data_IF_531738329702
#
_entry.id   IF_531738329702
#
_cell.length_a   1.000
_cell.length_b   1.000
_cell.length_c   1.000
_cell.angle_alpha   90.00
_cell.angle_beta   90.00
_cell.angle_gamma   90.00
#
_symmetry.space_group_name_H-M   'P 1'
#
loop_
_entity.id
_entity.type
_entity.pdbx_description
1 polymer ?
#
# COMPACT_ATOMS: atom_id res chain seq x y z
N UNK A 1 50.53 -35.55 8.00
CA UNK A 1 49.90 -35.81 7.07
C UNK A 1 49.20 -34.32 6.08
N UNK A 2 49.87 -34.01 5.02
CA UNK A 2 49.52 -32.67 4.30
C UNK A 2 48.11 -33.00 4.04
N UNK A 3 47.49 -31.77 4.59
CA UNK A 3 45.96 -30.98 4.74
C UNK A 3 45.58 -30.95 3.07
N UNK A 4 44.91 -31.66 2.40
CA UNK A 4 43.99 -30.93 1.00
C UNK A 4 43.90 -29.80 1.08
N UNK A 5 44.05 -28.86 0.51
CA UNK A 5 43.10 -27.45 0.58
C UNK A 5 42.15 -27.58 -0.28
N UNK A 6 40.93 -27.10 0.73
CA UNK A 6 39.65 -27.26 0.22
C UNK A 6 39.21 -27.28 -1.39
N UNK A 7 40.19 -26.34 -2.11
CA UNK A 7 40.23 -26.25 -3.45
C UNK A 7 40.52 -27.21 -4.69
N UNK A 8 41.40 -27.74 -4.03
CA UNK A 8 41.95 -29.00 -4.91
C UNK A 8 41.11 -30.30 -4.55
N UNK A 9 39.44 -30.40 -3.51
CA UNK A 9 38.93 -31.46 -3.39
C UNK A 9 37.51 -30.55 -4.07
N UNK A 10 37.77 -29.73 -4.42
CA UNK A 10 36.54 -29.45 -5.02
C UNK A 10 36.66 -29.25 -6.63
N UNK A 11 38.44 -30.22 -6.83
CA UNK A 11 38.34 -30.17 -8.22
C UNK A 11 38.50 -28.78 -9.56
N UNK A 12 39.11 -27.81 -8.54
CA UNK A 12 39.69 -26.73 -9.21
C UNK A 12 41.36 -26.83 -9.15
N UNK A 13 41.59 -26.90 -10.48
CA UNK A 13 42.83 -26.92 -10.80
C UNK A 13 43.77 -25.59 -10.86
N UNK A 14 44.65 -24.98 -9.99
CA UNK A 14 45.61 -24.10 -10.46
C UNK A 14 46.79 -24.42 -11.55
N UNK A 15 46.52 -23.70 -12.53
CA UNK A 15 47.79 -23.65 -13.39
C UNK A 15 49.29 -23.35 -13.37
N UNK A 16 49.74 -24.26 -12.93
CA UNK A 16 51.09 -23.41 -12.30
C UNK A 16 52.16 -22.92 -13.15
N UNK A 17 51.61 -23.05 -14.32
CA UNK A 17 52.08 -21.97 -16.13
C UNK A 17 52.62 -21.11 -16.01
N UNK A 18 51.74 -20.10 -14.56
CA UNK A 18 51.73 -18.78 -14.39
C UNK A 18 52.75 -18.15 -13.86
N UNK A 19 53.40 -19.02 -12.90
CA UNK A 19 54.22 -18.80 -11.66
C UNK A 19 55.57 -18.34 -12.30
N UNK A 20 56.02 -18.43 -13.01
CA UNK A 20 57.36 -17.88 -13.07
C UNK A 20 57.76 -16.07 -13.56
N UNK A 21 56.37 -15.79 -14.33
CA UNK A 21 56.59 -14.35 -14.88
C UNK A 21 55.82 -13.63 -14.04
N UNK A 22 55.32 -14.17 -13.34
CA UNK A 22 53.94 -12.90 -12.35
C UNK A 22 54.44 -13.45 -10.76
N UNK A 23 55.52 -14.14 -10.21
CA UNK A 23 56.02 -13.95 -9.06
C UNK A 23 57.02 -12.78 -8.80
N UNK A 24 57.07 -12.12 -9.37
CA UNK A 24 58.01 -10.42 -9.31
C UNK A 24 57.03 -9.45 -9.55
N UNK A 25 55.68 -9.69 -9.90
CA UNK A 25 54.51 -8.45 -9.82
C UNK A 25 53.55 -9.14 -8.64
N UNK A 26 52.96 -10.28 -8.54
CA UNK A 26 52.21 -10.42 -7.47
C UNK A 26 51.62 -9.92 -5.82
N UNK A 27 53.18 -9.44 -5.66
CA UNK A 27 52.80 -10.07 -3.83
C UNK A 27 53.47 -8.26 -2.89
N UNK A 28 53.62 -7.21 -3.71
CA UNK A 28 54.24 -6.21 -3.31
C UNK A 28 52.67 -5.78 -2.97
N UNK A 29 52.44 -5.17 -1.50
CA UNK A 29 51.82 -5.00 -0.81
C UNK A 29 52.03 -3.14 -1.16
N UNK A 30 50.75 -3.01 -1.94
CA UNK A 30 50.42 -1.26 -2.69
C UNK A 30 50.44 -0.40 -1.31
N UNK A 31 51.35 -0.06 -0.31
CA UNK A 31 51.47 0.80 0.74
C UNK A 31 52.31 1.71 0.63
N UNK A 32 53.58 1.62 -0.15
CA UNK A 32 54.30 2.67 -0.40
C UNK A 32 55.17 3.06 -1.80
N UNK A 33 54.25 3.20 -2.54
CA UNK A 33 54.42 3.65 -4.18
C UNK A 33 53.45 5.09 -4.96
N UNK A 34 54.40 5.74 -4.93
CA UNK A 34 53.24 7.13 -5.89
C UNK A 34 52.88 6.59 -7.11
N UNK A 35 52.35 5.88 -7.28
CA UNK A 35 51.97 5.37 -8.56
C UNK A 35 51.16 6.68 -9.20
N UNK A 36 51.67 6.82 -10.53
CA UNK A 36 50.98 8.16 -11.63
C UNK A 36 49.28 7.43 -11.47
N UNK A 37 48.52 8.45 -11.81
CA UNK A 37 46.95 8.46 -11.70
C UNK A 37 46.65 7.80 -13.33
N UNK A 38 47.33 7.40 -14.12
CA UNK A 38 47.66 7.10 -15.60
C UNK A 38 47.93 5.57 -15.22
N UNK A 39 48.69 4.83 -14.62
CA UNK A 39 48.52 3.55 -13.83
C UNK A 39 48.27 3.08 -12.84
N UNK A 40 47.56 3.49 -12.30
CA UNK A 40 46.62 3.26 -11.59
C UNK A 40 45.19 3.17 -12.68
N UNK A 41 44.85 4.35 -13.63
CA UNK A 41 44.10 3.51 -14.35
C UNK A 41 44.17 2.41 -15.45
N UNK A 42 45.58 2.46 -15.46
CA UNK A 42 45.86 0.60 -16.59
C UNK A 42 45.26 -0.39 -15.50
N UNK A 43 45.92 -0.34 -14.26
CA UNK A 43 45.88 -1.70 -13.69
C UNK A 43 44.04 -1.77 -12.94
N UNK A 44 43.36 -0.64 -12.97
CA UNK A 44 42.01 -0.63 -12.29
C UNK A 44 40.55 -1.25 -13.83
N UNK A 45 41.75 -0.80 -15.09
CA UNK A 45 41.23 -1.86 -16.30
C UNK A 45 41.39 -2.77 -17.09
N UNK A 46 42.75 -3.31 -16.72
CA UNK A 46 43.06 -4.77 -16.51
C UNK A 46 42.76 -5.46 -15.44
N UNK A 47 42.03 -5.37 -14.31
CA UNK A 47 41.54 -5.59 -13.27
C UNK A 47 39.86 -5.71 -13.72
N UNK A 48 39.12 -4.72 -14.57
CA UNK A 48 37.94 -5.49 -14.97
C UNK A 48 38.06 -6.27 -15.97
N UNK A 49 38.55 -6.24 -17.17
CA UNK A 49 38.96 -7.11 -18.30
C UNK A 49 38.68 -8.80 -17.90
N UNK A 50 40.06 -8.73 -16.86
CA UNK A 50 39.61 -10.31 -16.29
C UNK A 50 38.67 -10.70 -15.33
N UNK A 51 38.14 -9.94 -14.78
CA UNK A 51 36.55 -10.16 -14.33
C UNK A 51 35.69 -9.87 -15.61
N UNK A 52 35.32 -9.56 -16.28
CA UNK A 52 34.54 -9.74 -17.31
C UNK A 52 35.04 -11.07 -18.60
N UNK A 53 35.97 -11.51 -18.54
CA UNK A 53 36.49 -12.68 -18.76
C UNK A 53 36.31 -14.27 -18.09
N UNK A 54 36.58 -13.91 -16.44
CA UNK A 54 35.89 -15.17 -15.42
C UNK A 54 34.36 -14.80 -15.95
N UNK A 55 33.81 -13.79 -15.60
CA UNK A 55 32.20 -13.67 -15.61
C UNK A 55 31.78 -14.43 -17.34
N UNK A 56 32.34 -14.16 -18.23
CA UNK A 56 31.91 -14.99 -19.67
C UNK A 56 32.21 -16.25 -19.60
N UNK A 57 33.36 -16.89 -19.25
CA UNK A 57 33.48 -18.67 -18.55
C UNK A 57 32.59 -18.95 -17.92
N UNK A 58 32.02 -18.96 -16.92
CA UNK A 58 31.15 -18.96 -15.79
C UNK A 58 30.25 -18.97 -16.74
N UNK A 59 29.68 -18.01 -18.04
CA UNK A 59 28.19 -18.63 -18.71
C UNK A 59 28.23 -19.64 -19.35
N UNK A 60 28.97 -20.34 -19.51
CA UNK A 60 28.71 -21.52 -20.68
C UNK A 60 28.55 -23.07 -19.29
N UNK A 61 28.23 -22.49 -18.11
CA UNK A 61 28.17 -23.98 -17.39
C UNK A 61 26.95 -23.52 -16.58
N UNK A 62 25.65 -23.99 -16.91
CA UNK A 62 24.31 -24.11 -16.03
C UNK A 62 23.93 -22.58 -15.25
N UNK A 63 23.48 -22.24 -16.83
CA UNK A 63 22.57 -20.61 -16.09
C UNK A 63 21.18 -21.28 -15.36
N UNK A 64 20.99 -20.76 -14.32
CA UNK A 64 20.03 -21.04 -13.58
C UNK A 64 18.73 -20.51 -14.84
N UNK A 65 18.03 -21.66 -14.58
CA UNK A 65 16.43 -20.50 -15.70
C UNK A 65 16.19 -19.53 -15.89
N UNK A 66 15.97 -18.64 -16.45
CA UNK A 66 16.15 -16.89 -16.55
C UNK A 66 14.55 -16.87 -15.70
N UNK A 67 14.69 -15.80 -14.35
CA UNK A 67 13.51 -15.33 -13.90
C UNK A 67 12.52 -14.73 -14.76
N UNK A 68 11.70 -15.12 -14.82
CA UNK A 68 10.25 -15.04 -15.56
C UNK A 68 10.07 -14.34 -16.53
N UNK A 69 10.44 -14.10 -18.03
CA UNK A 69 9.95 -13.15 -18.75
C UNK A 69 8.97 -12.26 -18.42
N UNK A 70 9.04 -10.74 -17.99
CA UNK A 70 8.47 -9.78 -17.29
C UNK A 70 7.69 -9.29 -18.69
N UNK A 71 6.44 -9.73 -19.04
CA UNK A 71 6.07 -8.85 -19.75
C UNK A 71 5.95 -7.73 -19.62
N UNK A 72 6.04 -6.46 -20.84
CA UNK A 72 6.17 -4.74 -20.62
C UNK A 72 4.37 -4.32 -19.49
N UNK A 73 4.68 -3.43 -18.78
CA UNK A 73 3.98 -3.07 -18.19
C UNK A 73 2.76 -2.64 -18.31
N UNK A 74 2.22 -2.44 -19.68
CA UNK A 74 1.37 -2.35 -21.12
C UNK A 74 0.21 -3.31 -20.93
N UNK A 75 1.29 -4.48 -21.29
CA UNK A 75 0.30 -5.41 -21.46
C UNK A 75 -0.12 -6.40 -20.30
N UNK A 76 -0.01 -6.16 -19.17
CA UNK A 76 -0.27 -6.99 -18.28
C UNK A 76 -1.44 -6.14 -17.40
N UNK A 77 -2.70 -7.22 -17.72
CA UNK A 77 -3.70 -7.19 -17.02
C UNK A 77 -3.96 -6.94 -15.90
N UNK A 78 -4.89 -5.65 -15.33
CA UNK A 78 -4.66 -5.07 -13.88
C UNK A 78 -5.30 -6.17 -13.16
N UNK A 79 -4.45 -6.51 -12.01
CA UNK A 79 -5.29 -7.72 -10.65
C UNK A 79 -6.56 -7.59 -10.72
N UNK A 80 -7.43 -8.82 -10.56
CA UNK A 80 -8.63 -8.63 -10.40
C UNK A 80 -8.87 -8.03 -9.29
N UNK A 81 -8.06 -7.97 -8.38
CA UNK A 81 -8.43 -7.22 -6.56
C UNK A 81 -7.02 -6.46 -6.43
N UNK A 82 -7.76 -5.11 -6.27
CA UNK A 82 -7.04 -3.88 -6.37
C UNK A 82 -6.13 -4.28 -5.13
N UNK A 83 -4.65 -4.24 -5.43
CA UNK A 83 -3.40 -4.60 -3.95
C UNK A 83 -3.84 -3.65 -2.66
N UNK A 84 -4.62 -2.53 -2.67
CA UNK A 84 -4.96 -2.31 -1.21
C UNK A 84 -6.08 -2.92 -0.25
N UNK A 85 -6.71 -3.94 -0.88
CA UNK A 85 -7.64 -4.95 -0.64
C UNK A 85 -7.05 -5.96 -0.46
N UNK A 86 -6.65 -6.67 -0.87
CA UNK A 86 -5.39 -7.70 -0.89
C UNK A 86 -4.74 -7.20 0.47
N UNK A 87 -4.23 -5.90 0.79
CA UNK A 87 -3.21 -5.94 1.76
C UNK A 87 -4.22 -5.80 2.97
N UNK A 88 -5.12 -5.19 3.05
CA UNK A 88 -6.07 -5.16 4.22
C UNK A 88 -6.65 -6.98 4.82
N UNK A 89 -7.06 -7.29 3.76
CA UNK A 89 -6.75 -8.76 4.20
C UNK A 89 -6.17 -9.63 4.49
N UNK A 90 -4.72 -9.52 3.64
CA UNK A 90 -3.39 -10.21 4.49
C UNK A 90 -3.38 -9.86 5.93
N UNK A 91 -3.24 -8.41 6.11
CA UNK A 91 -3.10 -7.89 7.64
C UNK A 91 -4.19 -8.97 8.29
N UNK A 92 -5.41 -9.35 7.85
CA UNK A 92 -6.35 -9.93 8.64
C UNK A 92 -5.73 -11.25 9.08
N UNK A 93 -5.94 -12.06 7.40
CA UNK A 93 -5.25 -13.56 7.42
C UNK A 93 -3.96 -13.74 7.92
N UNK A 94 -2.88 -13.28 8.16
CA UNK A 94 -1.55 -13.74 8.01
C UNK A 94 -1.02 -11.78 8.30
N UNK A 95 -0.85 -11.65 9.48
CA UNK A 95 -0.39 -10.84 10.40
C UNK A 95 1.01 -11.11 10.74
N UNK A 96 1.83 -11.85 10.54
CA UNK A 96 3.23 -12.72 10.45
C UNK A 96 3.94 -12.75 9.15
N UNK A 97 3.77 -12.79 8.53
CA UNK A 97 4.35 -12.29 6.87
C UNK A 97 3.60 -10.87 6.43
N UNK A 98 2.52 -10.09 6.89
CA UNK A 98 2.41 -8.97 6.26
C UNK A 98 3.51 -7.76 6.75
N UNK A 99 3.43 -7.22 5.53
CA UNK A 99 5.00 -6.34 5.70
C UNK A 99 4.38 -4.68 5.72
N UNK A 100 4.66 -4.22 6.62
CA UNK A 100 3.78 -2.28 6.01
C UNK A 100 4.24 -1.93 5.40
N UNK A 101 2.95 -1.45 4.47
CA UNK A 101 3.65 -0.41 3.23
C UNK A 101 2.44 1.37 3.16
N UNK A 102 3.89 1.60 3.40
CA UNK A 102 3.44 3.37 3.88
C UNK A 102 2.48 3.48 2.83
N UNK A 103 2.45 3.69 1.21
CA UNK A 103 1.78 4.05 -0.07
C UNK A 103 0.40 3.47 0.01
N UNK A 104 0.45 2.00 0.38
CA UNK A 104 -0.98 1.02 0.73
C UNK A 104 -1.83 2.14 2.31
N UNK A 105 -1.24 2.02 2.96
CA UNK A 105 -1.43 2.84 4.22
C UNK A 105 -2.05 4.01 3.68
N UNK A 106 -1.70 5.17 3.33
CA UNK A 106 -1.89 6.53 2.69
C UNK A 106 -3.66 6.42 1.56
N UNK A 107 -3.51 5.34 1.01
CA UNK A 107 -4.32 4.97 0.24
C UNK A 107 -5.82 4.45 0.94
N UNK A 108 -5.41 4.20 1.79
CA UNK A 108 -6.33 3.47 2.90
C UNK A 108 -7.25 4.29 3.59
N UNK A 109 -6.29 4.98 4.54
CA UNK A 109 -6.45 6.29 5.02
C UNK A 109 -7.56 7.47 3.98
N UNK A 110 -7.03 7.59 2.65
CA UNK A 110 -8.14 8.54 2.43
C UNK A 110 -9.45 7.82 1.56
N UNK A 111 -9.51 6.66 1.44
CA UNK A 111 -10.37 5.91 0.56
C UNK A 111 -11.56 5.09 1.53
N UNK A 112 -11.85 5.74 2.88
CA UNK A 112 -12.59 4.49 4.15
C UNK A 112 -13.85 4.52 3.06
N UNK A 113 -14.15 5.69 3.05
CA UNK A 113 -15.76 5.48 2.26
C UNK A 113 -15.71 4.81 0.79
N UNK A 114 -14.66 4.45 0.07
CA UNK A 114 -14.71 3.69 -1.50
C UNK A 114 -14.90 2.01 -1.19
N UNK A 115 -14.15 1.63 0.19
CA UNK A 115 -13.68 0.41 0.77
C UNK A 115 -14.83 -0.48 0.74
N UNK A 116 -15.19 -2.34 0.05
CA UNK A 116 -16.09 -2.67 -0.26
C UNK A 116 -16.44 -3.55 1.36
N UNK A 117 -17.85 -2.94 1.52
CA UNK A 117 -18.26 -3.56 2.61
C UNK A 117 -17.30 -5.58 3.35
N UNK A 118 -17.35 -5.66 2.62
CA UNK A 118 -16.56 -7.59 2.80
C UNK A 118 -15.59 -7.25 3.21
N UNK A 119 -14.42 -6.39 3.33
CA UNK A 119 -13.10 -6.05 3.76
C UNK A 119 -13.64 -5.05 5.17
N UNK A 120 -14.14 -4.50 5.67
CA UNK A 120 -14.58 -4.13 6.77
C UNK A 120 -14.45 -4.51 8.30
N UNK A 121 -14.51 -5.37 7.73
CA UNK A 121 -13.49 -6.27 9.40
C UNK A 121 -12.01 -5.94 9.04
N UNK A 122 -11.57 -6.15 8.17
CA UNK A 122 -10.09 -6.08 8.34
C UNK A 122 -9.52 -4.43 8.24
N UNK A 123 -10.65 -3.76 7.68
CA UNK A 123 -10.02 -2.26 7.91
C UNK A 123 -10.28 -2.04 9.60
N UNK A 124 -11.37 -2.21 10.24
CA UNK A 124 -11.36 -1.79 11.80
C UNK A 124 -10.26 -2.74 12.03
N UNK A 125 -10.10 -3.88 11.84
CA UNK A 125 -8.73 -4.35 12.97
C UNK A 125 -7.11 -3.50 12.35
N UNK A 126 -7.44 -3.15 11.16
CA UNK A 126 -6.42 -2.55 10.72
C UNK A 126 -6.06 -1.17 11.50
N UNK A 127 -7.42 -0.49 11.12
CA UNK A 127 -7.39 0.76 11.81
C UNK A 127 -7.51 0.70 13.51
N UNK A 128 -7.61 -0.40 13.94
CA UNK A 128 -7.37 -0.31 15.69
C UNK A 128 -6.03 -0.27 16.02
N UNK A 129 -4.63 -1.03 15.06
CA UNK A 129 -3.64 -1.16 14.80
C UNK A 129 -2.94 0.11 14.73
N UNK A 130 -3.75 1.28 14.45
CA UNK A 130 -2.69 2.68 14.02
C UNK A 130 -2.43 2.97 15.04
N UNK A 131 -1.28 3.64 15.47
CA UNK A 131 -0.67 4.26 16.35
C UNK A 131 -0.05 5.46 16.07
N UNK A 132 0.10 6.62 16.53
CA UNK A 132 0.96 8.09 16.64
C UNK A 132 0.15 9.09 16.38
N UNK A 133 0.08 10.22 15.96
CA UNK A 133 -0.41 11.19 15.31
C UNK A 133 -1.16 11.07 14.08
N UNK A 134 -1.13 10.48 13.38
CA UNK A 134 -2.24 9.56 12.16
C UNK A 134 -3.00 9.16 12.60
N UNK A 135 -3.50 8.81 14.00
CA UNK A 135 -4.38 7.75 14.76
C UNK A 135 -5.72 9.22 15.04
N UNK A 136 -5.02 10.27 15.58
CA UNK A 136 -5.53 11.31 16.11
C UNK A 136 -5.86 12.41 15.22
N UNK A 137 -5.73 12.21 14.37
CA UNK A 137 -6.10 13.14 12.36
C UNK A 137 -7.47 12.40 12.36
N UNK A 138 -6.99 11.04 12.41
CA UNK A 138 -8.50 9.90 11.68
C UNK A 138 -9.44 10.46 12.46
N UNK A 139 -9.06 10.19 14.17
CA UNK A 139 -10.35 10.42 15.04
C UNK A 139 -11.09 11.89 15.48
N UNK A 140 -10.24 12.69 14.73
CA UNK A 140 -11.02 13.86 14.63
C UNK A 140 -11.76 14.15 13.02
N UNK A 141 -11.17 13.79 12.04
CA UNK A 141 -12.01 13.50 11.27
C UNK A 141 -13.34 12.62 10.75
N UNK A 142 -13.08 11.46 11.50
CA UNK A 142 -14.06 10.23 11.98
C UNK A 142 -15.03 11.28 12.36
N UNK A 143 -14.70 12.04 13.69
CA UNK A 143 -15.86 12.79 14.76
C UNK A 143 -16.38 14.00 13.95
N UNK A 144 -16.12 14.67 13.04
CA UNK A 144 -16.44 15.53 11.89
C UNK A 144 -17.10 15.47 10.99
N UNK A 145 -17.19 13.91 10.11
CA UNK A 145 -18.04 13.00 9.16
C UNK A 145 -19.23 12.72 10.39
N UNK A 146 -19.41 12.03 11.45
CA UNK A 146 -20.81 11.77 12.17
C UNK A 146 -21.71 13.03 12.51
N UNK A 147 -20.51 14.75 12.93
CA UNK A 147 -21.17 15.58 13.22
C UNK A 147 -21.97 16.10 12.22
N UNK A 148 -21.18 16.66 10.73
CA UNK A 148 -22.05 16.82 9.27
C UNK A 148 -23.14 15.99 8.94
N UNK A 149 -22.78 14.73 9.32
CA UNK A 149 -24.48 13.68 9.23
C UNK A 149 -25.25 14.13 10.06
N UNK A 150 -24.74 14.22 11.83
CA UNK A 150 -26.28 14.50 12.21
C UNK A 150 -26.76 15.98 12.13
N UNK A 151 -26.17 16.86 11.89
CA UNK A 151 -26.55 18.35 11.58
C UNK A 151 -27.63 18.23 10.13
N UNK A 152 -27.06 17.24 8.72
CA UNK A 152 -27.96 17.55 7.93
C UNK A 152 -28.96 16.30 8.18
N UNK A 153 -28.99 15.51 9.07
CA UNK A 153 -30.23 15.02 9.47
C UNK A 153 -31.20 15.90 10.56
N UNK A 154 -30.65 16.34 11.10
CA UNK A 154 -31.79 17.36 12.03
C UNK A 154 -31.91 18.56 10.80
N UNK A 155 -31.32 18.82 10.12
CA UNK A 155 -32.04 20.13 9.22
C UNK A 155 -33.34 19.16 8.45
N UNK A 156 -33.15 18.09 8.08
CA UNK A 156 -33.86 16.94 7.19
C UNK A 156 -35.30 16.65 8.00
N UNK A 157 -35.15 16.54 9.53
CA UNK A 157 -36.70 16.20 10.71
C UNK A 157 -37.12 18.15 10.34
N UNK A 158 -36.45 19.04 10.79
CA UNK A 158 -36.90 20.17 10.81
C UNK A 158 -37.96 20.38 9.35
N UNK A 159 -37.30 20.26 8.34
CA UNK A 159 -37.93 19.95 6.89
C UNK A 159 -39.28 19.62 7.15
N UNK A 160 -39.08 18.14 7.76
CA UNK A 160 -40.13 17.60 7.75
C UNK A 160 -41.08 17.95 8.77
N UNK A 161 -41.07 18.53 9.82
CA UNK A 161 -41.90 18.99 10.78
C UNK A 161 -42.68 20.05 10.04
N UNK A 162 -41.92 20.96 9.27
CA UNK A 162 -42.16 22.38 8.80
C UNK A 162 -43.26 21.50 7.62
N UNK A 163 -43.36 20.72 7.45
CA UNK A 163 -44.34 20.41 5.89
C UNK A 163 -44.85 19.65 6.35
N UNK A 164 -45.07 18.75 7.84
CA UNK A 164 -46.10 18.46 8.62
C UNK A 164 -47.37 19.56 9.35
N UNK A 165 -46.47 20.27 9.64
CA UNK A 165 -47.02 21.20 10.29
C UNK A 165 -47.97 22.32 9.16
N UNK A 166 -48.05 22.31 8.11
CA UNK A 166 -48.25 23.17 6.77
C UNK A 166 -49.46 22.35 6.24
N UNK A 167 -49.33 20.79 6.29
CA UNK A 167 -50.28 20.07 5.80
C UNK A 167 -51.01 20.03 7.04
N UNK A 168 -50.80 20.02 8.56
CA UNK A 168 -51.86 20.31 9.25
C UNK A 168 -52.63 21.34 9.41
N UNK A 169 -51.92 22.21 9.12
CA UNK A 169 -52.96 23.92 8.60
C UNK A 169 -54.05 23.95 7.53
N UNK A 170 -53.35 22.81 6.70
CA UNK A 170 -54.06 22.79 5.60
C UNK A 170 -55.31 21.31 5.07
N UNK A 171 -55.98 21.30 6.30
CA UNK A 171 -56.74 20.53 6.44
C UNK A 171 -58.52 20.96 6.21
N UNK A 172 -58.41 21.63 5.11
CA UNK A 172 -59.71 21.85 4.43
C UNK A 172 -58.81 22.25 3.14
N UNK A 173 -58.34 21.21 2.13
CA UNK A 173 -58.35 20.92 0.86
C UNK A 173 -57.89 19.85 0.41
N UNK A 174 -58.19 18.62 -0.19
CA UNK A 174 -58.17 17.24 -0.99
C UNK A 174 -57.37 17.97 -1.75
N UNK A 175 -57.06 16.29 -2.35
CA UNK A 175 -56.01 16.98 -3.75
C UNK A 175 -55.16 16.96 -3.98
N UNK A 176 -53.89 16.69 -3.85
CA UNK A 176 -52.76 15.85 -5.22
C UNK A 176 -51.94 15.21 -4.26
N UNK A 177 -51.97 13.66 -4.19
CA UNK A 177 -51.46 13.11 -3.84
C UNK A 177 -50.87 11.91 -5.27
N UNK A 178 -50.31 12.37 -5.88
CA UNK A 178 -49.78 11.44 -7.52
C UNK A 178 -49.34 12.41 -8.30
N UNK A 179 -48.29 12.94 -8.15
CA UNK A 179 -47.49 13.34 -9.21
C UNK A 179 -45.49 13.66 -8.77
N UNK A 180 -45.21 13.07 -7.24
CA UNK A 180 -43.99 13.30 -6.99
C UNK A 180 -42.86 12.37 -6.55
N UNK A 181 -43.55 11.40 -6.90
CA UNK A 181 -42.37 9.60 -6.79
C UNK A 181 -41.50 9.90 -7.98
N UNK A 182 -41.64 10.70 -9.40
CA UNK A 182 -41.36 10.39 -10.20
C UNK A 182 -39.67 10.99 -10.89
N UNK A 183 -39.89 12.05 -10.08
CA UNK A 183 -38.36 12.98 -10.81
C UNK A 183 -36.57 12.92 -9.73
N UNK A 184 -37.13 12.06 -8.81
CA UNK A 184 -35.34 11.94 -8.50
C UNK A 184 -34.88 10.50 -8.46
N UNK A 185 -34.76 10.14 -10.07
CA UNK A 185 -34.27 9.17 -11.22
C UNK A 185 -33.35 9.93 -11.86
N UNK A 186 -33.47 11.05 -12.53
CA UNK A 186 -32.04 11.56 -13.22
C UNK A 186 -31.74 12.77 -12.99
N UNK A 187 -31.04 13.08 -12.25
CA UNK A 187 -29.72 13.53 -12.74
C UNK A 187 -28.85 12.87 -11.22
N UNK A 188 -27.72 12.50 -11.21
CA UNK A 188 -26.83 12.49 -10.36
C UNK A 188 -25.30 12.10 -10.77
N UNK A 189 -25.39 12.04 -12.13
CA UNK A 189 -23.42 12.20 -13.07
C UNK A 189 -23.19 13.26 -12.99
N UNK A 190 -22.68 13.72 -11.90
CA UNK A 190 -21.14 14.53 -11.73
C UNK A 190 -21.16 14.79 -9.78
N UNK A 191 -19.63 13.57 -9.49
CA UNK A 191 -18.87 14.29 -8.05
C UNK A 191 -19.32 14.57 -6.98
N UNK A 192 -20.75 14.04 -6.72
CA UNK A 192 -21.14 14.13 -5.25
C UNK A 192 -20.24 13.74 -4.18
N UNK A 193 -19.34 14.15 -3.78
CA UNK A 193 -17.83 13.98 -3.18
C UNK A 193 -18.43 14.13 -1.60
N UNK A 194 -19.32 15.53 -1.37
CA UNK A 194 -19.73 15.97 -0.25
C UNK A 194 -21.05 15.65 0.91
N UNK A 195 -22.09 14.30 -0.46
CA UNK A 195 -22.67 13.78 0.11
C UNK A 195 -22.47 12.47 1.09
N UNK A 196 -23.09 12.88 2.25
CA UNK A 196 -22.17 11.81 3.78
C UNK A 196 -23.40 10.74 3.28
N UNK A 197 -23.27 9.24 3.30
CA UNK A 197 -24.20 8.49 3.12
C UNK A 197 -24.45 7.93 4.58
N UNK A 198 -25.81 7.43 4.83
CA UNK A 198 -25.72 6.80 6.39
C UNK A 198 -24.63 5.42 6.56
N UNK A 199 -24.71 4.83 5.72
CA UNK A 199 -23.72 3.56 5.74
C UNK A 199 -21.92 4.11 6.10
N UNK A 200 -21.67 5.26 5.63
CA UNK A 200 -20.62 5.43 5.69
C UNK A 200 -20.45 6.33 7.13
N UNK A 201 -21.39 6.82 7.52
CA UNK A 201 -21.53 7.61 9.12
C UNK A 201 -21.69 6.26 10.16
N UNK A 202 -22.48 5.17 9.95
CA UNK A 202 -22.26 4.27 10.53
C UNK A 202 -21.04 3.32 11.01
N UNK A 203 -19.89 3.34 9.84
CA UNK A 203 -18.52 3.13 9.39
C UNK A 203 -18.19 3.60 9.97
N UNK A 204 -17.89 4.90 10.22
CA UNK A 204 -16.86 5.92 11.02
C UNK A 204 -17.41 5.33 12.60
N UNK A 205 -18.79 5.22 12.90
CA UNK A 205 -18.90 5.14 14.13
C UNK A 205 -17.93 3.72 14.21
N UNK A 206 -18.33 2.85 13.87
CA UNK A 206 -17.86 1.39 14.58
C UNK A 206 -16.60 1.16 14.30
N UNK A 207 -15.71 1.99 13.38
CA UNK A 207 -14.34 2.63 13.09
C UNK A 207 -13.30 3.26 14.78
N UNK A 208 -14.28 4.38 15.10
CA UNK A 208 -14.32 5.21 16.59
C UNK A 208 -14.32 4.63 17.94
N UNK A 209 -15.15 3.37 17.63
CA UNK A 209 -15.85 2.56 18.60
C UNK A 209 -14.86 1.47 19.16
N UNK A 210 -14.30 1.07 17.81
CA UNK A 210 -12.68 0.36 17.96
C UNK A 210 -11.62 0.49 18.02
N UNK A 211 -11.35 2.24 18.29
CA UNK A 211 -10.29 2.80 18.29
C UNK A 211 -10.05 3.68 19.83
N UNK A 212 -11.07 4.22 20.45
CA UNK A 212 -11.38 5.32 21.41
C UNK A 212 -12.12 4.59 22.75
N UNK A 213 -12.46 3.53 22.87
CA UNK A 213 -13.67 2.76 23.28
C UNK A 213 -14.71 3.64 23.87
N UNK A 214 -15.63 3.18 24.93
CA UNK A 214 -17.10 3.77 24.72
C UNK A 214 -16.66 5.37 25.77
N UNK A 215 -15.41 5.86 25.82
CA UNK A 215 -15.40 7.41 26.59
C UNK A 215 -15.94 8.60 25.68
N UNK A 216 -15.56 7.95 24.40
CA UNK A 216 -16.09 9.35 23.70
C UNK A 216 -16.94 9.15 22.38
N UNK A 217 -17.51 7.97 21.91
CA UNK A 217 -18.17 7.64 21.39
C UNK A 217 -19.69 9.11 21.03
N UNK A 218 -19.41 9.52 19.75
CA UNK A 218 -20.72 10.38 19.07
C UNK A 218 -21.62 9.42 18.46
N UNK A 219 -22.73 9.59 18.81
CA UNK A 219 -23.98 8.19 18.47
C UNK A 219 -24.27 9.25 16.64
N UNK A 220 -24.47 8.07 16.08
CA UNK A 220 -25.31 8.60 14.90
C UNK A 220 -26.60 8.62 14.53
N UNK A 221 -27.17 9.57 14.52
CA UNK A 221 -28.73 9.77 15.00
C UNK A 221 -29.17 9.57 13.35
N UNK A 222 -30.55 8.73 13.66
CA UNK A 222 -31.43 8.31 12.20
C UNK A 222 -30.83 6.63 11.95
N UNK A 223 -30.34 5.93 12.87
CA UNK A 223 -29.99 4.41 12.84
C UNK A 223 -31.16 3.42 13.26
#
# INVERSE_FOLDING_TARGET
MSSIPAWKKLGLSVNTNTQEEEEQDSFQRIENGDLTNKQIKKLSNKKRKLQDDINKKDKDKEKKPPKRQKLPKNERKPPPIPDQLTYLKQFETDKSNWKFNKSKQNWILKNIKIIPKDYESALVLYMESIQGGSRDRIVTDLKEVIKKWNEKYEEAEKKIEQELEKKEDDQQQEENIEEKKEEDKKEDNKDNKDNIDLDYASRCQLILESMIGEDDIIEVKGK
#
